data_IF_162608113873
#
_entry.id   IF_162608113873
#
_cell.length_a   1.000
_cell.length_b   1.000
_cell.length_c   1.000
_cell.angle_alpha   90.00
_cell.angle_beta   90.00
_cell.angle_gamma   90.00
#
_symmetry.space_group_name_H-M   'P 1'
#
loop_
_entity.id
_entity.type
_entity.pdbx_description
1 polymer ?
#
# COMPACT_ATOMS: atom_id res chain seq x y z
N UNK A 1 12.27 6.40 24.76
CA UNK A 1 12.06 7.76 23.55
C UNK A 1 11.31 6.93 22.17
N UNK A 2 10.21 6.04 22.21
CA UNK A 2 9.82 5.35 21.18
C UNK A 2 8.50 6.23 20.51
N UNK A 3 8.33 7.47 20.94
CA UNK A 3 7.74 8.12 20.05
C UNK A 3 8.33 8.91 18.11
N UNK A 4 9.49 8.94 18.55
CA UNK A 4 9.65 9.41 16.66
C UNK A 4 9.05 9.08 15.42
N UNK A 5 9.19 7.77 15.56
CA UNK A 5 8.90 6.94 14.60
C UNK A 5 7.32 6.68 14.07
N UNK A 6 6.48 6.18 15.38
CA UNK A 6 5.50 6.09 15.21
C UNK A 6 4.46 7.47 14.44
N UNK A 7 4.75 8.66 15.06
CA UNK A 7 4.81 9.60 14.75
C UNK A 7 4.75 10.23 13.55
N UNK A 8 5.63 9.62 12.84
CA UNK A 8 5.84 9.62 11.11
C UNK A 8 5.10 8.60 10.28
N UNK A 9 4.93 7.67 10.84
CA UNK A 9 3.84 6.42 10.37
C UNK A 9 2.59 6.75 10.41
N UNK A 10 2.52 7.37 11.41
CA UNK A 10 1.30 8.00 11.88
C UNK A 10 0.72 9.34 10.63
N UNK A 11 1.74 10.31 11.00
CA UNK A 11 1.34 11.08 9.75
C UNK A 11 1.12 10.95 8.57
N UNK A 12 1.56 9.66 7.89
CA UNK A 12 2.25 8.81 6.24
C UNK A 12 0.96 9.04 6.46
N UNK A 13 0.25 7.85 7.34
CA UNK A 13 -0.88 7.55 6.61
C UNK A 13 -2.64 8.06 7.00
N UNK A 14 -2.37 9.60 8.01
CA UNK A 14 -3.15 10.31 7.50
C UNK A 14 -3.31 10.85 6.43
N UNK A 15 -1.96 12.00 5.77
CA UNK A 15 -2.18 12.11 4.20
C UNK A 15 -2.41 11.60 3.24
N UNK A 16 -2.64 9.74 3.62
CA UNK A 16 -2.99 8.50 2.67
C UNK A 16 -4.64 8.67 2.58
N UNK A 17 -4.92 8.94 3.99
CA UNK A 17 -6.39 8.66 4.31
C UNK A 17 -7.79 9.96 4.28
N UNK A 18 -7.31 10.80 4.67
CA UNK A 18 -7.88 12.09 4.30
C UNK A 18 -8.92 12.08 2.64
N UNK A 19 -7.90 11.94 1.70
CA UNK A 19 -8.31 11.91 0.76
C UNK A 19 -9.75 10.76 -0.04
N UNK A 20 -9.44 9.55 1.02
CA UNK A 20 -10.24 8.59 0.79
C UNK A 20 -11.44 8.57 2.01
N UNK A 21 -11.88 9.45 2.99
CA UNK A 21 -12.75 9.40 3.59
C UNK A 21 -12.49 8.26 4.82
N UNK A 22 -11.41 7.92 5.33
CA UNK A 22 -11.83 6.91 6.30
C UNK A 22 -11.71 7.67 7.95
N UNK A 23 -12.40 7.30 8.44
CA UNK A 23 -12.39 7.77 10.07
C UNK A 23 -11.87 7.93 10.52
N UNK A 24 -10.38 7.59 10.59
CA UNK A 24 -9.02 7.61 11.31
C UNK A 24 -9.02 9.32 11.94
N UNK A 25 -8.90 8.91 13.38
CA UNK A 25 -8.84 10.62 14.06
C UNK A 25 -7.51 10.54 14.69
N UNK A 26 -6.60 12.33 14.33
CA UNK A 26 -5.49 11.92 14.90
C UNK A 26 -5.08 11.92 16.18
N UNK A 27 -6.33 11.68 17.52
CA UNK A 27 -6.06 11.76 18.37
C UNK A 27 -5.77 10.21 18.91
N UNK A 28 -6.52 9.36 18.23
CA UNK A 28 -7.03 8.12 17.90
C UNK A 28 -5.14 7.31 18.10
N UNK A 29 -5.66 6.24 18.89
CA UNK A 29 -3.91 5.49 19.52
C UNK A 29 -3.87 4.54 18.08
N UNK A 30 -3.04 5.00 17.06
CA UNK A 30 -2.87 4.02 16.25
C UNK A 30 -2.90 2.42 16.04
N UNK A 31 -1.83 2.10 17.06
CA UNK A 31 -2.16 0.51 16.76
C UNK A 31 -3.42 0.16 17.55
N UNK A 32 -4.51 0.15 17.63
CA UNK A 32 -5.48 -0.39 18.57
C UNK A 32 -6.62 0.23 18.31
N UNK A 33 -6.67 1.60 17.61
CA UNK A 33 -8.29 2.19 17.15
C UNK A 33 -8.03 2.18 15.57
N UNK A 34 -6.98 2.20 14.51
CA UNK A 34 -6.97 2.64 13.53
C UNK A 34 -7.48 1.00 12.54
N UNK A 35 -8.54 1.10 11.88
CA UNK A 35 -9.04 0.11 11.89
C UNK A 35 -7.88 -0.45 10.44
N UNK A 36 -7.80 -1.93 9.99
CA UNK A 36 -6.87 -2.40 9.20
C UNK A 36 -5.22 -1.99 9.86
N UNK A 37 -5.18 -1.73 10.45
CA UNK A 37 -3.52 -1.10 10.88
C UNK A 37 -2.94 -1.73 11.95
N UNK A 38 -1.45 -2.40 11.64
CA UNK A 38 -0.94 -3.36 12.96
C UNK A 38 0.41 -3.00 13.24
N UNK A 39 1.04 -3.03 14.31
CA UNK A 39 1.76 -2.42 14.44
C UNK A 39 3.10 -3.53 14.97
N UNK A 40 4.13 -3.40 14.93
CA UNK A 40 5.40 -3.92 15.55
C UNK A 40 5.20 -4.65 17.03
N UNK A 41 6.08 -5.50 17.42
CA UNK A 41 5.49 -6.13 19.29
C UNK A 41 5.73 -4.98 20.24
N UNK A 42 6.52 -4.05 19.71
CA UNK A 42 7.02 -3.09 20.65
C UNK A 42 6.47 -1.61 20.42
N UNK A 43 5.09 -1.46 19.46
CA UNK A 43 4.33 -0.51 19.12
C UNK A 43 4.72 0.60 18.59
N UNK A 44 6.39 0.61 18.08
CA UNK A 44 6.70 1.82 17.37
C UNK A 44 6.99 2.39 15.98
N UNK A 45 6.61 0.88 15.31
CA UNK A 45 6.17 1.25 13.69
C UNK A 45 4.94 0.46 13.17
N UNK A 46 4.85 0.96 11.95
CA UNK A 46 3.43 0.26 11.68
C UNK A 46 3.85 -0.71 10.72
N UNK A 47 3.49 -1.79 11.31
CA UNK A 47 4.51 -2.97 9.82
C UNK A 47 3.37 -3.73 8.86
N UNK A 48 2.05 -3.55 8.91
CA UNK A 48 1.31 -4.15 8.14
C UNK A 48 -0.40 -3.06 7.80
N UNK A 49 -0.47 -2.92 6.95
CA UNK A 49 -1.72 -2.11 6.33
C UNK A 49 -2.73 -3.00 5.40
N UNK A 50 -3.94 -3.17 6.54
CA UNK A 50 -5.01 -4.27 5.29
C UNK A 50 -6.79 -3.59 5.59
N UNK A 51 -6.24 -2.45 3.78
CA UNK A 51 -7.70 -1.80 4.03
C UNK A 51 -8.78 -2.48 2.87
N UNK A 52 -8.51 -3.58 3.10
CA UNK A 52 -9.45 -4.32 1.78
C UNK A 52 -10.62 -4.25 2.22
N UNK A 53 -11.85 -3.61 0.88
CA UNK A 53 -13.38 -3.23 1.54
C UNK A 53 -13.81 -1.93 1.73
N UNK A 54 -13.05 -1.66 1.74
CA UNK A 54 -13.22 -0.17 2.83
C UNK A 54 -13.75 1.25 1.82
N UNK A 55 -14.24 0.26 0.46
CA UNK A 55 -14.59 1.24 -0.05
C UNK A 55 -13.86 2.59 -0.81
N UNK A 56 -12.94 2.75 -0.62
CA UNK A 56 -11.46 3.55 -0.92
C UNK A 56 -11.63 3.80 -2.52
N UNK A 57 -12.33 4.87 -3.13
CA UNK A 57 -11.97 6.02 -4.51
C UNK A 57 -11.09 6.44 -4.70
N UNK A 58 -10.75 6.71 -6.07
CA UNK A 58 -10.25 8.29 -6.59
C UNK A 58 -8.75 7.04 -6.75
N UNK A 59 -7.59 8.19 -6.63
CA UNK A 59 -5.94 7.18 -6.87
C UNK A 59 -5.30 7.49 -5.86
N UNK A 60 -4.43 6.72 -5.84
CA UNK A 60 -3.30 6.79 -4.93
C UNK A 60 -2.38 8.01 -5.51
N UNK A 61 -2.34 9.29 -4.64
CA UNK A 61 -0.84 10.37 -5.32
C UNK A 61 0.11 9.39 -5.79
N UNK A 62 0.87 10.14 -6.91
CA UNK A 62 2.18 9.46 -7.01
C UNK A 62 2.89 9.99 -6.05
N UNK A 63 3.33 10.86 -5.52
CA UNK A 63 3.74 11.46 -4.14
C UNK A 63 3.18 11.01 -3.14
N UNK A 64 2.84 9.68 -2.44
CA UNK A 64 2.39 9.11 -1.79
C UNK A 64 3.16 8.78 -0.54
N UNK A 65 2.96 9.39 0.45
CA UNK A 65 3.30 9.53 1.41
C UNK A 65 3.70 7.80 2.27
N UNK A 66 2.42 6.97 1.55
CA UNK A 66 2.54 5.41 1.94
C UNK A 66 4.34 4.84 2.01
N UNK A 67 5.06 5.64 0.66
CA UNK A 67 6.67 5.27 0.35
C UNK A 67 7.41 5.75 1.75
N UNK A 68 6.85 6.37 2.98
CA UNK A 68 7.54 6.43 3.99
C UNK A 68 7.03 5.15 5.14
N UNK A 69 6.55 4.74 5.05
CA UNK A 69 6.34 3.21 5.99
C UNK A 69 7.14 2.54 5.62
N UNK A 70 8.61 2.79 5.74
CA UNK A 70 10.07 1.75 5.91
C UNK A 70 9.85 0.47 6.59
N UNK A 71 9.46 0.14 7.59
CA UNK A 71 9.00 -0.44 8.40
C UNK A 71 8.05 -1.71 7.57
N UNK A 72 6.80 -0.93 6.71
CA UNK A 72 5.87 -2.11 6.36
C UNK A 72 5.78 -3.16 5.07
N UNK A 73 5.38 -4.36 6.29
CA UNK A 73 5.66 -5.70 5.51
C UNK A 73 4.46 -6.17 4.49
N UNK A 74 3.20 -5.57 4.95
CA UNK A 74 2.08 -6.30 4.49
C UNK A 74 1.31 -4.39 3.53
N UNK A 75 0.96 -5.05 2.18
CA UNK A 75 -0.01 -3.97 2.31
C UNK A 75 -1.13 -4.21 1.33
N UNK A 76 -2.36 -4.52 1.42
CA UNK A 76 -3.37 -4.96 0.99
C UNK A 76 -4.53 -3.63 0.91
N UNK A 77 -5.06 -3.78 0.00
CA UNK A 77 -6.25 -2.27 -1.11
C UNK A 77 -6.98 -3.26 -1.81
N UNK A 78 -6.87 -4.69 -1.37
CA UNK A 78 -7.82 -5.04 -2.84
C UNK A 78 -9.32 -5.25 -2.50
N UNK A 79 -9.96 -5.12 -3.53
CA UNK A 79 -11.53 -4.90 -3.39
C UNK A 79 -12.04 -4.04 -2.82
N UNK A 80 -11.59 -3.08 -3.48
CA UNK A 80 -11.39 -1.00 -3.46
C UNK A 80 -11.93 -0.46 -4.80
N UNK A 81 -12.55 1.13 -4.75
CA UNK A 81 -12.50 1.12 -6.07
C UNK A 81 -11.61 2.61 -6.45
N UNK A 82 -10.14 2.05 -6.29
CA UNK A 82 -9.14 2.63 -6.39
C UNK A 82 -8.77 2.64 -7.94
N UNK A 83 -8.48 3.95 -8.71
CA UNK A 83 -7.76 3.76 -10.23
C UNK A 83 -6.90 5.06 -10.70
N UNK A 84 -6.11 4.63 -11.52
CA UNK A 84 -5.09 5.28 -12.16
C UNK A 84 -3.98 4.79 -11.93
N UNK A 85 -2.70 5.50 -11.89
CA UNK A 85 -1.45 4.29 -11.47
C UNK A 85 -0.68 4.14 -10.34
N UNK A 86 -0.31 2.87 -10.26
CA UNK A 86 0.08 2.62 -8.63
C UNK A 86 1.72 3.15 -8.96
N UNK A 87 1.79 4.23 -8.14
CA UNK A 87 2.62 4.99 -7.52
C UNK A 87 4.29 4.07 -7.54
N UNK A 88 5.48 4.54 -8.04
CA UNK A 88 6.30 4.10 -7.43
C UNK A 88 7.07 3.70 -6.47
N UNK A 89 7.15 5.10 -5.60
CA UNK A 89 7.56 4.63 -3.83
C UNK A 89 6.80 3.61 -3.39
N UNK A 90 5.48 3.08 -3.99
CA UNK A 90 5.51 1.93 -3.09
C UNK A 90 6.17 0.56 -3.53
N UNK A 91 6.90 0.47 -4.52
CA UNK A 91 7.74 -0.49 -4.66
C UNK A 91 9.62 -0.27 -4.09
N UNK A 92 9.31 0.84 -3.74
CA UNK A 92 10.32 1.21 -2.82
C UNK A 92 10.56 0.74 -1.62
N UNK A 93 9.30 -0.03 -1.14
CA UNK A 93 8.99 0.02 0.32
C UNK A 93 9.94 -1.03 0.80
N UNK A 94 10.86 -0.95 1.46
CA UNK A 94 12.23 -1.89 1.60
C UNK A 94 11.71 -2.86 2.09
N UNK A 95 11.21 -3.07 2.99
CA UNK A 95 10.80 -4.44 4.06
C UNK A 95 9.73 -4.91 3.22
N UNK A 96 8.58 -4.48 2.25
CA UNK A 96 7.19 -4.83 2.17
C UNK A 96 7.75 -6.46 1.23
N UNK A 97 7.14 -7.17 2.07
CA UNK A 97 7.00 -8.65 1.36
C UNK A 97 5.26 -9.03 0.54
N UNK A 98 4.59 -8.70 1.20
CA UNK A 98 3.12 -8.73 0.41
C UNK A 98 2.74 -7.41 0.03
N UNK A 99 2.31 -7.88 -1.10
CA UNK A 99 1.23 -6.58 -2.07
C UNK A 99 0.16 -6.99 -2.59
N UNK A 100 -1.04 -6.57 -2.22
CA UNK A 100 -2.03 -7.16 -2.46
C UNK A 100 -2.96 -5.80 -3.47
N UNK A 101 -3.06 -5.49 -4.52
CA UNK A 101 -3.58 -4.46 -5.33
C UNK A 101 -5.02 -4.47 -6.15
N UNK A 102 -5.30 -6.35 -6.23
CA UNK A 102 -6.46 -6.92 -6.94
C UNK A 102 -7.65 -6.56 -6.84
N UNK A 103 -8.84 -6.62 -7.63
CA UNK A 103 -10.01 -6.14 -8.01
C UNK A 103 -10.40 -4.32 -7.65
N UNK A 104 -9.65 -3.68 -8.25
CA UNK A 104 -9.37 -2.06 -8.70
C UNK A 104 -9.48 -1.73 -9.57
N UNK A 105 -9.42 -0.73 -10.09
CA UNK A 105 -9.19 0.31 -11.04
C UNK A 105 -8.07 0.67 -11.57
N UNK A 106 -6.74 -0.12 -10.83
CA UNK A 106 -5.57 0.43 -11.37
C UNK A 106 -4.89 0.61 -12.79
N UNK A 107 -4.62 1.37 -13.43
CA UNK A 107 -4.05 1.58 -14.88
C UNK A 107 -2.92 2.15 -14.90
N UNK A 108 -2.05 2.29 -16.08
CA UNK A 108 -0.38 2.82 -15.91
C UNK A 108 0.58 2.01 -15.56
N UNK A 109 1.40 2.06 -16.44
CA UNK A 109 2.52 0.65 -16.59
C UNK A 109 2.83 0.46 -14.85
N UNK A 110 2.96 -0.40 -14.77
CA UNK A 110 3.54 -1.13 -13.61
C UNK A 110 4.74 -0.99 -12.73
N UNK A 111 5.03 0.22 -11.81
CA UNK A 111 6.44 0.58 -11.86
C UNK A 111 6.97 -0.85 -11.53
N UNK A 112 8.38 -0.77 -11.31
CA UNK A 112 9.37 -1.94 -11.57
C UNK A 112 8.99 -2.70 -9.98
N UNK A 113 7.89 -3.26 -9.96
CA UNK A 113 7.70 -4.04 -8.83
C UNK A 113 8.63 -5.80 -8.78
N UNK A 114 9.16 -5.79 -10.34
CA UNK A 114 9.30 -7.13 -10.18
C UNK A 114 10.79 -7.34 -9.76
N UNK A 115 11.19 -6.78 -9.53
CA UNK A 115 12.86 -6.95 -8.59
C UNK A 115 12.91 -7.43 -7.07
N UNK A 116 11.41 -7.06 -6.45
CA UNK A 116 11.00 -8.14 -5.59
C UNK A 116 10.34 -9.25 -5.15
N UNK A 117 9.68 -9.91 -6.50
CA UNK A 117 9.24 -11.10 -6.37
C UNK A 117 7.26 -10.48 -6.09
N UNK A 118 7.08 -9.21 -6.16
CA UNK A 118 5.65 -9.43 -6.42
C UNK A 118 4.47 -9.81 -7.27
N UNK A 119 4.23 -10.99 -6.75
CA UNK A 119 2.74 -11.18 -7.71
C UNK A 119 1.48 -10.39 -7.99
N UNK A 120 1.47 -9.61 -8.53
CA UNK A 120 0.46 -8.89 -8.58
C UNK A 120 -1.01 -9.67 -9.57
N UNK A 121 -1.81 -9.80 -8.81
CA UNK A 121 -2.83 -11.10 -9.20
C UNK A 121 -4.18 -9.99 -10.07
N UNK A 122 -4.36 -10.55 -11.59
CA UNK A 122 -5.06 -9.95 -11.86
C UNK A 122 -6.40 -10.12 -11.60
N UNK A 123 -7.54 -8.95 -12.00
CA UNK A 123 -8.65 -8.95 -11.61
C UNK A 123 -9.14 -9.08 -13.20
N UNK A 124 -9.78 -9.99 -13.28
CA UNK A 124 -10.76 -10.25 -14.51
C UNK A 124 -11.61 -9.49 -14.69
N UNK A 125 -11.93 -8.48 -16.20
CA UNK A 125 -12.95 -7.51 -16.66
C UNK A 125 -12.32 -6.43 -17.15
N UNK A 126 -11.36 -6.12 -17.56
CA UNK A 126 -11.20 -4.77 -18.07
C UNK A 126 -9.98 -4.95 -18.33
N UNK A 127 -9.51 -4.42 -19.95
CA UNK A 127 -8.04 -4.91 -20.50
C UNK A 127 -6.96 -4.12 -19.74
N UNK A 128 -6.19 -5.19 -19.06
CA UNK A 128 -4.98 -4.97 -18.24
C UNK A 128 -4.27 -5.85 -18.75
N UNK A 129 -2.87 -5.30 -18.69
CA UNK A 129 -1.59 -6.02 -19.01
C UNK A 129 -1.25 -7.04 -19.58
N UNK A 130 -0.31 -7.19 -20.72
CA UNK A 130 0.33 -8.22 -21.38
C UNK A 130 1.52 -8.46 -20.55
N UNK A 131 1.44 -9.90 -19.63
CA UNK A 131 2.82 -10.08 -18.79
C UNK A 131 3.93 -9.69 -19.91
N UNK A 132 5.08 -8.56 -18.86
CA UNK A 132 6.33 -8.72 -19.33
C UNK A 132 7.13 -8.59 -18.36
N UNK A 133 7.44 -9.74 -17.10
CA UNK A 133 8.64 -9.72 -16.55
C UNK A 133 9.09 -10.91 -17.78
N UNK A 134 9.63 -10.49 -18.07
CA UNK A 134 10.32 -10.97 -19.53
C UNK A 134 11.49 -11.46 -18.61
N UNK A 135 11.29 -13.11 -18.57
CA UNK A 135 12.92 -13.86 -17.96
C UNK A 135 13.66 -13.55 -19.20
N UNK A 136 15.10 -13.40 -18.69
CA UNK A 136 15.96 -13.84 -19.67
C UNK A 136 16.20 -15.43 -19.70
N UNK A 137 15.63 -15.95 -20.65
CA UNK A 137 15.99 -17.30 -21.10
C UNK A 137 17.43 -17.30 -20.59
N UNK A 138 18.02 -18.11 -19.58
CA UNK A 138 19.72 -18.66 -19.25
C UNK A 138 19.53 -19.91 -20.60
N UNK A 139 20.11 -20.15 -21.44
CA UNK A 139 20.50 -21.20 -22.13
C UNK A 139 20.98 -22.07 -21.81
#
# INVERSE_FOLDING_TARGET
>A
MASSDLDKDKKALLDFVVPHGLGWKPADPICSSWAGVACNSDRSRVVELRLSGFGLCGSIPENTTLGRLDALETLHLENNFLAGPIPWGLGLLPRLKSLNLSNNGFSGPVPRLCSKGFLLRRSEGTLRWRLACSWPHRK
#
